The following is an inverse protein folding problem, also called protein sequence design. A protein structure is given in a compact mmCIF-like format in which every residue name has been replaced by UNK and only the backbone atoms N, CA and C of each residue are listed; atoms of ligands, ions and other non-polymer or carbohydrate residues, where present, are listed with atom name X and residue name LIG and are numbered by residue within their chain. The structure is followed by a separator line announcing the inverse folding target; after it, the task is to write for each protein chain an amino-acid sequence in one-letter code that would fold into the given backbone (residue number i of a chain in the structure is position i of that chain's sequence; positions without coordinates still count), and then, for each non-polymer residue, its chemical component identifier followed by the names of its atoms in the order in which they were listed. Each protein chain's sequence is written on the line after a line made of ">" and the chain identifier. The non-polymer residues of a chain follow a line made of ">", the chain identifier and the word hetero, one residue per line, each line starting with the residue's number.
data_IF_844760190357
#
_entry.id   IF_844760190357
#
_cell.length_a   1.000
_cell.length_b   1.000
_cell.length_c   1.000
_cell.angle_alpha   90.00
_cell.angle_beta   90.00
_cell.angle_gamma   90.00
#
_symmetry.space_group_name_H-M   'P 1'
#
loop_
_entity.id
_entity.type
_entity.pdbx_description
1 polymer ?
#
# COMPACT_ATOMS: atom_id res chain seq x y z
N UNK A 1 40.79 22.43 -7.36
CA UNK A 1 40.20 21.41 -7.53
C UNK A 1 38.39 21.16 -8.16
N UNK A 2 38.01 20.34 -8.29
CA UNK A 2 36.66 20.58 -9.42
C UNK A 2 35.82 19.80 -8.25
N UNK A 3 34.63 20.19 -7.79
CA UNK A 3 33.89 19.62 -6.69
C UNK A 3 32.93 18.34 -7.39
N UNK A 4 32.70 16.99 -7.04
CA UNK A 4 31.44 16.21 -7.67
C UNK A 4 30.68 16.71 -8.21
N UNK A 5 29.71 17.82 -8.27
CA UNK A 5 29.30 18.45 -8.96
C UNK A 5 29.44 19.01 -10.26
N UNK A 6 30.77 19.79 -9.88
CA UNK A 6 31.09 19.93 -11.64
C UNK A 6 31.58 18.61 -12.65
N UNK A 7 32.19 18.04 -11.68
CA UNK A 7 32.59 16.57 -12.64
C UNK A 7 31.05 15.81 -13.19
N UNK A 8 30.41 15.60 -12.28
CA UNK A 8 29.13 15.07 -12.78
C UNK A 8 28.27 15.82 -13.73
N UNK A 9 28.63 17.42 -13.67
CA UNK A 9 27.93 17.93 -14.95
C UNK A 9 28.23 17.66 -16.35
N UNK A 10 29.97 17.37 -16.23
CA UNK A 10 30.66 17.07 -17.54
C UNK A 10 30.76 15.80 -18.26
N UNK A 11 30.23 15.23 -16.85
CA UNK A 11 29.88 13.50 -17.23
C UNK A 11 28.26 13.69 -17.69
N UNK A 12 28.06 14.59 -18.05
CA UNK A 12 26.03 15.04 -18.46
C UNK A 12 25.46 14.38 -17.82
N UNK A 13 24.83 15.40 -17.00
CA UNK A 13 23.85 15.34 -15.69
C UNK A 13 22.49 14.53 -15.58
N UNK A 14 22.24 13.96 -17.07
CA UNK A 14 21.26 13.23 -16.93
C UNK A 14 21.30 12.91 -18.67
N UNK A 15 22.44 12.10 -18.74
CA UNK A 15 22.82 11.18 -19.91
C UNK A 15 21.95 10.12 -20.27
N UNK A 16 22.43 9.24 -21.27
CA UNK A 16 21.79 8.03 -21.66
C UNK A 16 22.30 6.75 -20.49
N UNK A 17 22.93 6.89 -19.80
CA UNK A 17 23.37 6.23 -18.52
C UNK A 17 22.15 6.28 -17.34
N UNK A 18 22.02 7.38 -17.24
CA UNK A 18 21.11 7.75 -16.09
C UNK A 18 19.81 7.82 -16.06
N UNK A 19 19.48 7.90 -17.37
CA UNK A 19 17.80 7.66 -18.13
C UNK A 19 17.51 6.00 -18.15
N UNK A 20 18.67 5.04 -18.33
CA UNK A 20 18.50 3.62 -18.16
C UNK A 20 18.05 3.34 -16.60
N UNK A 21 18.94 3.86 -15.67
CA UNK A 21 19.25 3.47 -14.67
C UNK A 21 17.83 4.07 -13.87
N UNK A 22 17.26 4.99 -14.14
CA UNK A 22 16.35 5.97 -13.61
C UNK A 22 15.18 5.05 -13.75
N UNK A 23 15.01 4.74 -15.45
CA UNK A 23 13.32 4.15 -15.86
C UNK A 23 13.41 2.28 -15.07
N UNK A 24 14.64 2.03 -14.87
CA UNK A 24 14.73 0.70 -13.69
C UNK A 24 14.52 0.66 -12.99
N UNK A 25 14.94 1.46 -11.97
CA UNK A 25 14.47 1.69 -10.74
C UNK A 25 12.89 2.51 -10.32
N UNK A 26 12.78 3.47 -11.33
CA UNK A 26 11.05 4.00 -11.32
C UNK A 26 9.99 2.26 -11.04
N UNK A 27 10.84 1.22 -11.78
CA UNK A 27 9.91 0.34 -11.86
C UNK A 27 9.46 -0.21 -10.37
N UNK A 28 10.43 -0.02 -9.52
CA UNK A 28 10.44 -0.34 -7.89
C UNK A 28 9.13 0.55 -7.69
N UNK A 29 8.68 1.24 -7.69
CA UNK A 29 8.11 2.57 -7.53
C UNK A 29 6.72 1.70 -7.41
N UNK A 30 6.18 1.05 -8.58
CA UNK A 30 4.97 0.21 -9.14
C UNK A 30 4.60 -0.99 -7.94
N UNK A 31 5.84 -1.67 -7.63
CA UNK A 31 6.08 -3.12 -6.38
C UNK A 31 5.54 -2.27 -5.07
N UNK A 32 6.17 -0.86 -5.16
CA UNK A 32 5.77 -0.80 -3.72
C UNK A 32 4.37 -0.08 -3.08
N UNK A 33 3.78 0.39 -5.05
CA UNK A 33 2.07 1.06 -4.51
C UNK A 33 1.81 -0.67 -4.82
N UNK A 34 1.69 -1.64 -4.75
CA UNK A 34 0.95 -2.43 -5.44
C UNK A 34 1.02 -2.87 -3.76
N UNK A 35 2.30 -3.15 -2.39
CA UNK A 35 2.43 -3.57 -1.40
C UNK A 35 1.84 -2.30 -0.25
N UNK A 36 1.43 -1.10 -0.84
CA UNK A 36 1.06 0.34 0.09
C UNK A 36 -0.53 0.11 -0.21
N UNK A 37 -1.27 0.03 -1.36
CA UNK A 37 -2.21 -0.18 -1.25
C UNK A 37 -3.00 -1.89 -1.45
N UNK A 38 -2.80 -2.44 -1.58
CA UNK A 38 -2.57 -4.13 -1.62
C UNK A 38 -3.84 -4.50 -0.73
N UNK A 39 -3.68 -3.88 0.28
CA UNK A 39 -4.61 -4.92 1.67
C UNK A 39 -6.41 -4.47 1.36
N UNK A 40 -6.73 -3.21 0.21
CA UNK A 40 -7.87 -2.84 -0.22
C UNK A 40 -8.75 -4.13 -0.92
N UNK A 41 -7.97 -4.78 -1.75
CA UNK A 41 -8.05 -6.04 -2.43
C UNK A 41 -7.71 -7.42 -1.98
N UNK A 42 -6.84 -6.96 -0.96
CA UNK A 42 -6.17 -8.61 -0.45
C UNK A 42 -7.90 -8.73 1.06
N UNK A 43 -8.27 -7.57 1.09
CA UNK A 43 -9.44 -7.53 2.46
C UNK A 43 -10.60 -6.92 1.81
N UNK A 44 -10.85 -7.53 0.80
CA UNK A 44 -12.29 -6.66 -0.03
C UNK A 44 -13.55 -7.50 1.23
N UNK A 45 -14.39 -6.92 1.48
CA UNK A 45 -15.43 -7.02 2.23
C UNK A 45 -16.39 -8.17 1.47
N UNK A 46 -16.77 -9.12 2.35
CA UNK A 46 -17.57 -10.64 1.16
C UNK A 46 -19.46 -9.64 1.21
N UNK A 47 -19.91 -9.68 0.33
CA UNK A 47 -20.93 -9.03 0.24
C UNK A 47 -22.15 -9.92 1.47
N UNK A 48 -21.93 -11.49 1.43
CA UNK A 48 -22.94 -11.94 2.05
C UNK A 48 -21.73 -12.93 2.90
N UNK A 49 -22.54 -12.87 4.54
CA UNK A 49 -21.60 -13.15 5.25
C UNK A 49 -22.62 -13.82 6.50
N UNK A 50 -22.65 -14.93 7.08
CA UNK A 50 -23.54 -15.59 8.35
C UNK A 50 -22.33 -16.78 9.18
N UNK A 51 -23.01 -16.92 10.58
CA UNK A 51 -22.42 -17.61 11.46
C UNK A 51 -23.38 -18.87 11.45
N UNK A 52 -23.08 -20.07 11.39
CA UNK A 52 -23.83 -21.30 11.53
C UNK A 52 -23.30 -21.59 12.86
N UNK A 53 -24.54 -21.89 13.47
CA UNK A 53 -24.50 -22.53 15.37
C UNK A 53 -24.77 -24.13 14.51
N UNK A 54 -24.54 -25.31 15.79
CA UNK A 54 -24.58 -26.61 15.33
C UNK A 54 -25.47 -27.03 14.91
N UNK A 55 -27.20 -26.82 15.18
CA UNK A 55 -28.40 -27.48 14.58
C UNK A 55 -29.05 -26.85 13.57
N UNK A 56 -28.08 -25.70 12.51
CA UNK A 56 -27.76 -24.88 11.17
C UNK A 56 -27.01 -25.78 10.22
N UNK A 57 -25.63 -26.06 10.82
CA UNK A 57 -24.84 -26.57 10.52
C UNK A 57 -25.55 -28.46 10.06
N UNK A 58 -25.60 -28.99 10.74
CA UNK A 58 -26.34 -30.28 10.81
C UNK A 58 -27.61 -30.41 9.43
N UNK A 59 -28.30 -29.41 9.65
CA UNK A 59 -29.44 -29.00 8.64
C UNK A 59 -29.29 -28.68 7.73
N UNK A 60 -28.19 -27.68 7.37
CA UNK A 60 -27.90 -28.25 6.18
C UNK A 60 -27.08 -28.96 5.69
N UNK A 61 -26.25 -29.59 6.39
CA UNK A 61 -25.70 -31.31 6.34
C UNK A 61 -26.98 -32.21 5.55
N UNK A 62 -27.60 -32.53 6.33
CA UNK A 62 -28.50 -33.34 6.10
C UNK A 62 -29.61 -33.03 4.94
N UNK A 63 -30.11 -31.54 4.59
CA UNK A 63 -30.75 -31.45 3.57
C UNK A 63 -30.29 -30.83 2.44
N UNK A 64 -28.58 -31.14 2.17
CA UNK A 64 -27.49 -30.63 0.77
C UNK A 64 -28.30 -29.07 0.45
N UNK A 65 -27.96 -28.50 1.30
CA UNK A 65 -28.12 -26.92 0.95
C UNK A 65 -27.25 -26.58 -0.05
N UNK A 66 -27.27 -25.36 -0.66
CA UNK A 66 -26.55 -24.40 -1.12
C UNK A 66 -26.27 -23.14 -0.26
N UNK A 67 -24.99 -23.25 -0.24
CA UNK A 67 -24.60 -21.78 0.55
C UNK A 67 -25.68 -20.63 0.43
N UNK A 68 -26.25 -20.46 -0.87
CA UNK A 68 -27.17 -19.62 -0.86
C UNK A 68 -28.68 -19.75 -0.33
N UNK A 69 -28.80 -21.04 -0.58
CA UNK A 69 -29.60 -21.59 -0.13
C UNK A 69 -29.83 -21.56 1.59
N UNK A 70 -29.02 -21.61 2.07
CA UNK A 70 -28.90 -21.65 3.54
C UNK A 70 -28.61 -20.34 4.42
N UNK A 71 -27.95 -19.18 3.60
CA UNK A 71 -27.93 -17.75 3.73
C UNK A 71 -29.30 -17.20 3.80
N UNK A 72 -29.98 -17.85 2.58
CA UNK A 72 -31.72 -17.29 2.96
C UNK A 72 -32.63 -18.33 4.01
N UNK A 73 -32.19 -18.97 3.85
CA UNK A 73 -33.21 -19.98 5.27
C UNK A 73 -32.51 -19.63 6.76
N UNK A 74 -31.67 -19.60 6.79
CA UNK A 74 -30.76 -19.48 8.59
C UNK A 74 -30.50 -17.78 8.59
N UNK A 75 -30.03 -16.74 7.88
CA UNK A 75 -29.66 -15.78 8.30
C UNK A 75 -31.10 -14.78 8.85
N UNK A 76 -30.70 -14.19 10.01
CA UNK A 76 -31.57 -13.27 10.17
C UNK A 76 -31.54 -11.79 9.27
N UNK A 77 -32.59 -11.46 8.73
CA UNK A 77 -32.74 -10.53 8.00
C UNK A 77 -32.51 -8.96 9.18
N UNK A 78 -31.95 -8.27 8.38
CA UNK A 78 -31.32 -7.34 9.19
C UNK A 78 -32.83 -6.23 9.16
N UNK A 79 -33.63 -6.21 10.25
CA UNK A 79 -34.31 -5.49 10.72
C UNK A 79 -33.77 -3.86 11.54
N UNK A 80 -33.28 -3.23 10.54
CA UNK A 80 -32.91 -1.52 11.27
C UNK A 80 -31.85 -1.16 9.93
N UNK A 81 -32.03 0.37 10.00
CA UNK A 81 -30.88 0.42 9.04
C UNK A 81 -29.72 0.58 9.49
N UNK A 82 -28.81 0.00 8.55
CA UNK A 82 -27.45 -0.44 9.10
C UNK A 82 -26.86 1.06 8.43
N UNK A 83 -26.03 1.64 9.18
CA UNK A 83 -25.09 2.80 9.03
C UNK A 83 -25.03 2.23 7.73
N UNK A 84 -24.82 3.06 6.51
CA UNK A 84 -24.98 3.01 5.01
C UNK A 84 -23.44 2.87 4.67
N UNK A 85 -22.62 2.60 5.55
CA UNK A 85 -20.84 2.56 5.80
C UNK A 85 -20.44 1.54 5.77
N UNK A 86 -21.14 0.26 5.66
CA UNK A 86 -20.51 -1.00 5.88
C UNK A 86 -20.92 -1.92 4.61
N UNK A 87 -19.89 -2.41 3.65
CA UNK A 87 -20.51 -3.12 2.77
C UNK A 87 -20.92 -4.53 3.74
N UNK A 88 -21.74 -5.18 2.73
CA UNK A 88 -22.21 -6.97 3.31
C UNK A 88 -23.68 -6.92 4.23
N UNK A 89 -24.71 -7.33 3.26
CA UNK A 89 -25.49 -7.61 4.42
C UNK A 89 -25.21 -8.63 5.51
N UNK A 90 -24.64 -8.91 5.76
CA UNK A 90 -23.90 -9.59 6.85
C UNK A 90 -24.49 -9.94 8.60
N UNK A 91 -25.35 -10.45 8.96
CA UNK A 91 -25.58 -10.30 10.04
C UNK A 91 -24.69 -11.20 11.32
N UNK A 92 -24.54 -10.48 12.34
CA UNK A 92 -23.52 -10.19 13.49
C UNK A 92 -24.39 -11.39 14.28
N UNK A 93 -25.10 -11.61 14.17
CA UNK A 93 -26.17 -12.28 15.12
C UNK A 93 -26.97 -13.71 14.01
N UNK A 94 -27.21 -14.98 14.74
CA UNK A 94 -27.70 -15.94 14.33
C UNK A 94 -29.11 -16.41 15.35
N UNK A 95 -30.07 -16.92 14.06
CA UNK A 95 -31.49 -17.76 14.71
C UNK A 95 -30.47 -19.02 15.98
N UNK A 96 -31.36 -19.31 17.45
CA UNK A 96 -30.65 -19.75 17.90
C UNK A 96 -31.72 -20.87 17.77
N UNK A 97 -31.48 -22.12 16.70
CA UNK A 97 -32.07 -23.27 16.13
C UNK A 97 -32.61 -24.04 16.93
N UNK A 98 -31.37 -24.54 18.62
CA UNK A 98 -31.40 -25.58 19.04
C UNK A 98 -32.39 -25.16 20.08
N UNK A 99 -32.67 -24.14 20.46
CA UNK A 99 -34.24 -23.86 21.35
C UNK A 99 -35.58 -24.29 20.87
N UNK A 100 -35.55 -24.89 19.46
CA UNK A 100 -36.60 -25.45 18.83
C UNK A 100 -36.84 -27.46 19.25
N UNK A 101 -36.10 -27.69 19.83
CA UNK A 101 -35.80 -28.93 20.98
C UNK A 101 -36.35 -28.64 21.76
N UNK A 102 -35.78 -27.79 22.55
CA UNK A 102 -36.86 -27.62 23.99
C UNK A 102 -37.70 -27.36 24.27
N UNK A 103 -38.36 -27.12 23.20
CA UNK A 103 -39.91 -26.11 23.19
C UNK A 103 -40.78 -27.44 22.82
N UNK A 104 -41.73 -28.07 23.75
CA UNK A 104 -42.26 -28.98 23.79
C UNK A 104 -43.43 -29.56 22.39
N UNK A 105 -43.19 -28.95 21.07
CA UNK A 105 -43.64 -29.39 19.73
C UNK A 105 -42.89 -29.54 19.21
N UNK A 106 -42.12 -30.76 19.41
CA UNK A 106 -40.74 -31.60 18.73
C UNK A 106 -41.11 -31.89 17.24
N UNK A 107 -41.89 -31.26 15.60
CA UNK A 107 -41.25 -31.23 14.52
C UNK A 107 -39.59 -31.84 14.39
N UNK A 108 -39.56 -32.36 13.67
CA UNK A 108 -37.30 -32.52 13.05
C UNK A 108 -37.82 -31.27 12.38
N UNK A 109 -36.60 -30.02 12.86
CA UNK A 109 -36.32 -28.95 12.10
C UNK A 109 -36.66 -29.11 10.25
N UNK A 110 -37.74 -28.79 9.64
CA UNK A 110 -37.80 -28.75 8.21
C UNK A 110 -36.79 -28.42 7.28
N UNK A 111 -36.45 -28.82 6.38
CA UNK A 111 -35.60 -28.37 4.83
C UNK A 111 -36.39 -27.69 4.18
N UNK A 112 -37.43 -27.19 4.32
CA UNK A 112 -38.04 -25.76 3.51
C UNK A 112 -37.90 -24.88 4.36
N UNK A 113 -38.86 -24.76 5.34
CA UNK A 113 -38.50 -23.55 6.57
C UNK A 113 -38.20 -23.94 8.02
N UNK A 114 -37.13 -23.97 8.19
CA UNK A 114 -36.57 -24.17 9.88
C UNK A 114 -37.18 -23.17 10.69
N UNK A 115 -38.14 -22.22 10.43
CA UNK A 115 -38.17 -20.85 11.51
C UNK A 115 -39.92 -21.41 11.70
N UNK A 116 -39.96 -22.17 10.49
CA UNK A 116 -41.52 -23.05 10.88
C UNK A 116 -42.07 -23.57 12.65
N UNK A 117 -40.74 -23.89 13.08
CA UNK A 117 -40.64 -24.85 14.70
C UNK A 117 -41.27 -23.52 15.44
N UNK A 118 -40.75 -22.74 15.14
CA UNK A 118 -40.98 -21.64 16.44
C UNK A 118 -42.38 -20.56 16.38
N UNK A 119 -42.81 -20.09 17.53
CA UNK A 119 -43.88 -19.47 17.40
C UNK A 119 -43.59 -17.86 16.72
N UNK A 120 -44.66 -17.76 15.87
CA UNK A 120 -44.75 -16.54 14.90
C UNK A 120 -43.79 -16.57 13.98
N UNK A 121 -42.84 -17.61 13.67
CA UNK A 121 -41.74 -17.76 13.00
C UNK A 121 -40.77 -16.93 13.17
N UNK A 122 -40.41 -16.54 14.45
CA UNK A 122 -39.51 -15.61 15.21
C UNK A 122 -38.62 -16.64 16.12
N UNK A 123 -37.39 -17.70 15.79
CA UNK A 123 -36.69 -17.62 16.60
C UNK A 123 -35.55 -16.82 17.49
N UNK A 124 -34.96 -16.60 18.62
CA UNK A 124 -34.36 -15.78 19.29
C UNK A 124 -32.85 -15.80 18.95
N UNK A 125 -32.24 -14.41 18.81
CA UNK A 125 -31.41 -14.26 18.04
C UNK A 125 -29.76 -14.23 19.32
N UNK A 126 -29.05 -14.75 18.85
CA UNK A 126 -27.78 -15.17 19.70
C UNK A 126 -26.88 -14.31 18.82
N UNK A 127 -25.75 -13.55 19.39
CA UNK A 127 -24.46 -13.32 18.96
C UNK A 127 -23.74 -14.26 18.13
N UNK A 128 -22.88 -14.03 17.17
CA UNK A 128 -21.74 -15.02 16.48
C UNK A 128 -21.19 -14.94 16.75
N UNK A 129 -20.03 -15.80 17.85
CA UNK A 129 -18.85 -16.40 18.32
C UNK A 129 -17.78 -16.84 17.06
N UNK A 130 -18.11 -17.53 16.26
CA UNK A 130 -17.23 -18.24 15.24
C UNK A 130 -18.20 -19.22 14.68
N UNK A 131 -17.37 -19.79 13.62
CA UNK A 131 -18.26 -21.14 12.21
C UNK A 131 -18.91 -19.91 11.32
N UNK A 132 -18.04 -18.91 10.94
CA UNK A 132 -18.47 -18.38 9.66
C UNK A 132 -18.62 -19.10 8.70
N UNK A 133 -19.57 -18.64 7.59
CA UNK A 133 -19.42 -19.36 6.15
C UNK A 133 -19.94 -17.61 5.36
N UNK A 134 -19.59 -17.74 4.48
CA UNK A 134 -19.65 -16.99 3.17
C UNK A 134 -20.01 -17.01 1.86
N UNK A 135 -20.81 -16.73 1.72
CA UNK A 135 -21.58 -17.01 0.10
C UNK A 135 -20.45 -16.79 -1.20
N UNK A 136 -19.17 -16.06 -1.14
CA UNK A 136 -18.54 -15.71 -2.13
C UNK A 136 -17.73 -17.00 -2.75
N UNK A 137 -17.53 -17.16 -3.80
CA UNK A 137 -17.05 -17.88 -4.17
C UNK A 137 -15.00 -18.37 -3.74
N UNK A 138 -14.63 -16.79 -3.72
CA UNK A 138 -13.64 -16.52 -4.03
C UNK A 138 -12.78 -16.32 -2.58
N UNK A 139 -11.78 -16.47 -1.65
CA UNK A 139 -11.10 -16.46 -0.62
C UNK A 139 -10.57 -14.71 -1.09
N UNK A 140 -11.24 -14.00 0.21
CA UNK A 140 -9.97 -12.76 0.88
C UNK A 140 -9.77 -13.19 2.35
N UNK A 141 -8.95 -12.14 2.66
CA UNK A 141 -8.14 -12.39 3.37
C UNK A 141 -9.14 -12.44 5.10
N UNK A 142 -10.66 -11.55 4.66
CA UNK A 142 -11.22 -11.50 6.19
C UNK A 142 -11.91 -12.96 5.79
N UNK A 143 -12.28 -13.63 4.90
CA UNK A 143 -13.16 -15.05 4.59
C UNK A 143 -11.95 -16.38 4.74
N UNK A 144 -10.92 -16.12 4.84
CA UNK A 144 -9.44 -16.65 5.70
C UNK A 144 -9.81 -16.74 7.30
N UNK A 145 -9.44 -15.96 7.95
CA UNK A 145 -8.90 -15.33 9.52
C UNK A 145 -10.09 -15.15 10.26
N UNK A 146 -11.47 -14.89 9.10
CA UNK A 146 -13.07 -14.65 9.82
C UNK A 146 -12.63 -13.35 10.91
N UNK A 147 -12.51 -12.39 9.64
CA UNK A 147 -12.38 -11.37 10.46
C UNK A 147 -13.72 -10.01 10.01
N UNK A 148 -14.65 -10.70 10.74
CA UNK A 148 -15.79 -10.33 10.69
C UNK A 148 -16.78 -9.52 12.19
N UNK A 149 -17.00 -8.92 12.14
CA UNK A 149 -18.27 -8.42 13.39
C UNK A 149 -17.11 -7.67 14.56
N UNK A 150 -16.96 -8.79 15.47
CA UNK A 150 -16.26 -8.37 16.72
C UNK A 150 -14.83 -8.04 16.46
N UNK A 151 -14.51 -8.79 15.43
CA UNK A 151 -13.25 -9.24 14.77
C UNK A 151 -12.42 -8.40 13.45
N UNK A 152 -13.75 -7.27 13.09
CA UNK A 152 -13.83 -6.27 12.08
C UNK A 152 -11.90 -5.21 11.99
N UNK A 153 -11.98 -4.72 13.11
CA UNK A 153 -10.61 -4.13 13.46
C UNK A 153 -9.49 -4.71 12.92
N UNK A 154 -9.44 -5.37 13.20
CA UNK A 154 -8.02 -6.61 13.02
C UNK A 154 -7.56 -6.48 11.08
N UNK A 155 -8.98 -6.33 10.39
CA UNK A 155 -8.68 -6.09 9.19
C UNK A 155 -7.28 -4.77 8.91
N UNK A 156 -8.00 -3.46 9.69
CA UNK A 156 -7.34 -2.51 10.08
C UNK A 156 -5.99 -2.46 10.62
N UNK A 157 -5.79 -2.98 11.81
CA UNK A 157 -4.59 -3.36 12.22
C UNK A 157 -3.67 -4.03 11.27
N UNK A 158 -3.94 -4.95 10.34
CA UNK A 158 -3.27 -5.11 9.02
C UNK A 158 -1.80 -4.48 8.51
N UNK A 159 -3.07 -3.16 7.81
CA UNK A 159 -2.15 -2.04 7.28
C UNK A 159 -1.59 -1.25 8.22
N UNK A 160 -2.32 -0.88 9.88
CA UNK A 160 -1.27 -0.48 10.74
C UNK A 160 -0.26 -0.94 11.06
N UNK A 161 -0.21 -2.15 11.23
CA UNK A 161 0.91 -2.50 11.36
C UNK A 161 2.02 -3.08 10.14
N UNK A 162 1.57 -2.80 8.77
CA UNK A 162 2.63 -2.30 7.81
C UNK A 162 2.99 -1.35 7.79
N UNK A 163 1.93 -0.28 8.36
CA UNK A 163 3.15 1.12 8.71
C UNK A 163 3.82 1.31 9.51
N UNK A 164 3.50 0.90 10.66
CA UNK A 164 4.59 0.46 12.06
C UNK A 164 5.51 0.02 11.56
N UNK A 165 5.61 -1.37 10.06
CA UNK A 165 7.30 -1.58 9.59
C UNK A 165 7.73 -0.66 8.53
N UNK A 166 6.62 0.06 7.97
CA UNK A 166 7.34 1.44 7.10
C UNK A 166 7.78 2.36 7.62
N UNK A 167 7.76 2.95 9.49
CA UNK A 167 8.42 3.42 10.27
C UNK A 167 9.51 2.54 10.28
N UNK A 168 9.94 1.33 11.09
CA UNK A 168 11.16 0.57 11.30
C UNK A 168 12.12 0.63 10.50
N UNK A 169 11.36 0.22 9.07
CA UNK A 169 12.28 0.59 7.59
C UNK A 169 13.12 1.82 7.48
N UNK A 170 12.12 2.56 7.61
CA UNK A 170 12.76 3.68 7.29
C UNK A 170 13.97 4.62 7.79
N UNK A 171 13.90 4.01 9.80
CA UNK A 171 14.56 4.57 10.68
C UNK A 171 16.24 3.58 10.52
N UNK A 172 15.92 1.66 10.46
CA UNK A 172 16.82 0.86 10.36
C UNK A 172 17.56 0.74 9.02
N UNK A 173 16.58 0.68 8.07
CA UNK A 173 17.21 0.52 6.33
C UNK A 173 17.76 1.49 5.52
N UNK A 174 17.16 2.73 6.22
CA UNK A 174 17.79 4.03 6.04
C UNK A 174 18.91 4.53 6.50
N UNK A 175 19.30 3.95 7.80
CA UNK A 175 20.26 3.98 8.78
C UNK A 175 21.67 3.50 7.97
N UNK A 176 21.01 1.86 7.65
CA UNK A 176 21.76 0.61 7.15
C UNK A 176 22.50 1.14 5.85
N UNK A 177 21.60 1.97 4.87
CA UNK A 177 21.82 2.13 3.35
C UNK A 177 22.90 3.47 3.25
N UNK A 178 22.44 4.22 4.74
CA UNK A 178 23.93 4.74 4.63
C UNK A 178 25.05 4.39 5.27
N UNK A 179 25.66 3.39 5.42
CA UNK A 179 26.44 2.90 6.63
C UNK A 179 26.96 1.66 5.65
N UNK A 180 26.22 0.84 4.61
CA UNK A 180 26.42 -0.62 4.15
C UNK A 180 26.97 -0.35 2.95
N UNK A 181 26.25 0.54 2.02
CA UNK A 181 26.57 1.27 0.89
C UNK A 181 24.23 0.81 0.46
N UNK A 182 24.39 1.89 -0.67
CA UNK A 182 22.78 1.85 -1.01
C UNK A 182 22.62 0.74 -1.93
N UNK A 183 23.16 0.25 -2.74
CA UNK A 183 22.77 -1.22 -3.46
C UNK A 183 22.43 -2.45 -2.84
N UNK A 184 23.43 -2.37 -1.79
CA UNK A 184 23.41 -3.77 -1.13
C UNK A 184 22.12 -3.64 0.14
N UNK A 185 21.78 -2.60 0.58
CA UNK A 185 20.73 -2.58 1.36
C UNK A 185 19.33 -2.38 0.13
N UNK A 186 19.34 -1.77 -0.95
CA UNK A 186 18.83 -1.86 -1.93
C UNK A 186 17.76 -3.37 -1.93
N UNK A 187 19.04 -4.32 -2.75
CA UNK A 187 18.85 -5.75 -2.74
C UNK A 187 18.67 -6.29 -2.34
N UNK A 188 18.49 -6.53 -0.81
CA UNK A 188 18.31 -7.16 0.58
C UNK A 188 16.91 -6.64 1.24
N UNK A 189 16.47 -5.38 0.76
CA UNK A 189 15.23 -5.22 0.82
C UNK A 189 14.17 -5.64 0.44
N UNK A 190 14.70 -5.70 -1.34
CA UNK A 190 14.23 -6.48 -2.85
C UNK A 190 13.74 -7.87 -2.20
N UNK A 191 14.95 -8.26 -1.74
CA UNK A 191 14.49 -10.02 -1.60
C UNK A 191 13.99 -10.09 0.20
N UNK A 192 13.70 -9.10 0.64
CA UNK A 192 13.53 -9.60 1.83
C UNK A 192 11.75 -9.57 1.59
N UNK A 193 11.43 -8.10 0.97
CA UNK A 193 9.86 -8.04 0.32
C UNK A 193 9.71 -8.87 0.01
N UNK A 194 10.04 -9.75 -0.73
CA UNK A 194 9.90 -11.30 -1.67
C UNK A 194 9.32 -12.48 -1.08
N UNK A 195 10.61 -12.63 0.27
CA UNK A 195 10.42 -13.43 1.11
C UNK A 195 9.45 -13.58 1.97
N UNK A 196 9.21 -12.25 2.70
CA UNK A 196 8.13 -12.04 3.33
C UNK A 196 6.58 -12.29 2.88
N UNK A 197 6.47 -12.21 1.48
CA UNK A 197 5.49 -11.68 0.91
C UNK A 197 5.17 -13.64 0.58
N UNK A 198 5.37 -14.13 0.19
CA UNK A 198 5.56 -15.28 -0.18
C UNK A 198 4.80 -16.25 1.28
N UNK A 199 5.83 -15.88 2.75
CA UNK A 199 5.06 -15.66 3.97
C UNK A 199 4.15 -15.53 4.04
N UNK A 200 3.22 -14.63 3.57
CA UNK A 200 1.99 -13.87 4.17
C UNK A 200 1.16 -14.32 3.31
N UNK A 201 1.05 -14.79 1.73
CA UNK A 201 0.43 -15.60 0.95
C UNK A 201 0.42 -16.88 1.38
N UNK A 202 0.72 -17.60 2.14
CA UNK A 202 0.74 -19.22 2.86
C UNK A 202 0.64 -19.25 4.64
N UNK A 203 0.32 -17.81 4.74
CA UNK A 203 0.40 -17.77 6.24
C UNK A 203 -0.80 -18.48 7.06
N UNK A 204 -0.60 -19.97 7.55
CA UNK A 204 -1.42 -20.64 8.07
C UNK A 204 -2.12 -20.19 9.61
N UNK A 205 -2.11 -19.16 10.28
CA UNK A 205 -2.37 -18.10 11.09
C UNK A 205 -2.88 -16.88 10.96
N UNK A 206 -3.40 -16.11 11.75
CA UNK A 206 -3.20 -14.57 11.70
C UNK A 206 -2.07 -13.98 12.31
N UNK A 207 -1.39 -14.31 13.52
CA UNK A 207 -0.34 -14.13 14.33
C UNK A 207 1.13 -14.34 13.17
N UNK A 208 1.12 -15.11 12.31
CA UNK A 208 2.37 -15.48 11.42
C UNK A 208 2.02 -14.30 10.38
N UNK A 209 0.48 -14.11 10.06
CA UNK A 209 0.04 -13.32 8.91
C UNK A 209 0.85 -11.68 9.09
N UNK A 210 0.38 -11.29 10.53
CA UNK A 210 0.36 -10.32 10.90
C UNK A 210 2.13 -10.13 11.46
N UNK A 211 3.15 -10.67 11.97
CA UNK A 211 4.23 -10.53 12.42
C UNK A 211 5.20 -10.22 10.48
N UNK A 212 4.95 -11.50 9.77
CA UNK A 212 5.33 -11.10 7.98
C UNK A 212 4.83 -10.06 7.34
N UNK A 213 3.72 -9.32 7.92
CA UNK A 213 3.07 -8.25 6.99
C UNK A 213 4.06 -7.16 7.87
N UNK A 214 4.30 -6.61 8.89
CA UNK A 214 5.36 -6.02 9.59
C UNK A 214 6.28 -5.95 9.09
N UNK A 215 7.40 -7.23 8.71
CA UNK A 215 8.90 -7.80 8.50
C UNK A 215 8.45 -6.74 6.67
N UNK A 216 7.26 -7.34 5.54
CA UNK A 216 6.87 -7.43 4.79
C UNK A 216 7.43 -5.50 4.32
N UNK A 217 6.45 -4.80 5.55
CA UNK A 217 6.64 -3.08 5.68
C UNK A 217 7.75 -2.68 5.86
N UNK A 218 8.82 -3.11 6.98
CA UNK A 218 9.82 -3.06 6.98
C UNK A 218 11.10 -2.94 6.03
N UNK A 219 10.47 -4.04 4.81
CA UNK A 219 11.64 -4.26 4.07
C UNK A 219 10.92 -3.62 2.74
N UNK A 220 9.99 -3.38 2.56
CA UNK A 220 9.17 -2.73 1.72
C UNK A 220 9.22 -1.22 1.51
N UNK A 221 9.64 -0.51 3.04
CA UNK A 221 10.29 0.82 2.86
C UNK A 221 11.15 1.15 2.68
N UNK A 222 12.21 0.61 3.25
CA UNK A 222 13.85 0.04 2.89
C UNK A 222 14.20 0.40 1.30
N UNK A 223 13.60 -0.81 0.67
CA UNK A 223 13.47 -0.56 -1.10
C UNK A 223 13.05 0.79 -1.49
N UNK A 224 11.74 0.88 -1.39
CA UNK A 224 11.57 2.13 -2.04
C UNK A 224 12.47 3.73 -1.60
N UNK A 225 12.88 3.80 -0.05
CA UNK A 225 13.99 4.80 0.44
C UNK A 225 15.44 4.52 -0.40
N UNK A 226 15.64 3.50 -0.45
CA UNK A 226 17.04 3.46 -0.97
C UNK A 226 17.06 3.78 -2.81
N UNK A 227 16.25 3.06 -3.29
CA UNK A 227 15.80 3.36 -4.79
C UNK A 227 15.38 4.75 -5.21
N UNK A 228 14.88 5.97 -4.55
CA UNK A 228 14.98 7.13 -4.09
C UNK A 228 16.50 7.84 -4.13
N UNK A 229 17.02 7.09 -3.44
CA UNK A 229 18.02 7.82 -2.82
C UNK A 229 19.34 7.60 -3.88
N UNK A 230 19.32 6.63 -4.16
CA UNK A 230 20.48 5.80 -5.39
C UNK A 230 19.76 7.05 -6.60
N UNK A 231 18.99 7.03 -7.21
CA UNK A 231 18.64 7.94 -8.05
C UNK A 231 18.78 9.24 -8.03
N UNK A 232 18.37 9.90 -6.72
CA UNK A 232 18.64 11.52 -6.85
C UNK A 232 20.66 11.42 -6.56
N UNK A 233 21.13 10.54 -6.14
CA UNK A 233 22.78 10.97 -6.04
C UNK A 233 23.46 10.64 -7.55
N UNK A 234 23.05 9.95 -7.93
CA UNK A 234 23.63 9.80 -9.51
C UNK A 234 22.98 10.68 -10.70
N UNK A 235 22.18 11.59 -10.18
CA UNK A 235 21.31 12.38 -11.24
C UNK A 235 21.51 14.30 -10.82
N UNK A 236 22.02 14.52 -11.86
CA UNK A 236 22.36 16.51 -11.55
C UNK A 236 21.51 17.05 -10.81
N UNK A 237 21.99 18.16 -9.84
CA UNK A 237 20.90 18.64 -8.77
C UNK A 237 19.50 19.39 -9.59
N UNK A 238 19.95 19.75 -11.17
CA UNK A 238 18.56 20.67 -11.41
C UNK A 238 17.20 19.43 -11.82
N UNK A 239 18.01 18.44 -11.98
CA UNK A 239 16.77 17.35 -12.73
C UNK A 239 16.52 16.51 -11.40
N UNK A 240 16.99 16.90 -10.25
CA UNK A 240 16.55 15.80 -9.05
C UNK A 240 14.90 16.29 -9.10
N UNK A 241 14.32 16.74 -9.40
CA UNK A 241 13.12 17.99 -9.04
C UNK A 241 12.42 16.67 -9.75
N UNK A 242 12.70 16.76 -11.15
CA UNK A 242 11.47 15.90 -12.38
C UNK A 242 11.86 14.99 -12.31
N UNK A 243 13.09 14.06 -11.87
CA UNK A 243 13.29 12.88 -11.60
C UNK A 243 12.20 12.40 -10.41
N UNK A 244 11.90 13.19 -9.39
CA UNK A 244 11.35 12.49 -8.16
C UNK A 244 9.74 12.77 -8.46
N UNK A 245 9.20 13.56 -8.97
CA UNK A 245 7.89 13.56 -9.68
C UNK A 245 7.75 12.41 -10.59
N UNK A 246 8.82 11.80 -10.87
CA UNK A 246 8.41 10.79 -12.10
C UNK A 246 8.22 9.45 -11.51
N UNK A 247 9.36 9.38 -10.36
CA UNK A 247 9.21 8.42 -9.34
C UNK A 247 7.83 8.00 -8.96
N UNK A 248 7.03 9.48 -7.98
CA UNK A 248 5.78 9.23 -7.79
C UNK A 248 4.59 8.87 -8.78
N UNK A 249 4.98 9.19 -10.38
CA UNK A 249 4.58 8.90 -11.00
C UNK A 249 4.23 7.55 -11.84
N UNK A 250 5.41 7.01 -11.28
CA UNK A 250 5.52 5.46 -11.55
C UNK A 250 5.00 4.92 -10.06
N UNK A 251 4.63 5.13 -8.95
CA UNK A 251 3.59 4.82 -8.07
C UNK A 251 2.42 4.94 -8.49
N UNK A 252 2.16 5.90 -8.72
CA UNK A 252 0.75 6.13 -9.42
C UNK A 252 0.31 5.25 -10.05
N UNK A 253 0.99 4.89 -11.32
CA UNK A 253 0.72 3.43 -12.05
C UNK A 253 0.51 2.28 -11.69
N UNK A 254 1.45 2.02 -10.03
CA UNK A 254 0.96 1.20 -9.79
C UNK A 254 -0.29 1.07 -9.43
N UNK A 255 -0.96 1.98 -8.82
CA UNK A 255 -2.15 2.13 -8.26
C UNK A 255 -3.52 1.86 -9.57
N UNK A 256 -2.89 2.23 -10.62
CA UNK A 256 -3.26 2.09 -12.28
C UNK A 256 -3.78 0.35 -11.84
N UNK A 257 -2.38 -0.11 -12.13
CA UNK A 257 -2.70 -1.35 -12.64
C UNK A 257 -2.75 -2.60 -11.82
N UNK A 258 -2.93 -2.23 -10.31
CA UNK A 258 -3.26 -2.94 -9.05
C UNK A 258 -5.02 -3.60 -9.08
N UNK A 259 -6.05 -2.68 -9.56
CA UNK A 259 -7.47 -2.96 -10.02
C UNK A 259 -7.22 -4.50 -11.22
N UNK A 260 -6.32 -4.17 -12.10
CA UNK A 260 -6.41 -4.77 -13.11
C UNK A 260 -5.88 -6.49 -13.00
N UNK A 261 -4.73 -6.32 -12.18
CA UNK A 261 -4.53 -7.05 -11.39
C UNK A 261 -5.79 -8.14 -10.45
N UNK A 262 -6.09 -7.49 -9.99
CA UNK A 262 -7.12 -8.07 -8.55
C UNK A 262 -8.14 -8.21 -9.41
N UNK A 263 -8.96 -7.62 -10.28
CA UNK A 263 -10.15 -8.31 -11.28
C UNK A 263 -9.23 -9.77 -11.82
N UNK A 264 -8.27 -9.91 -12.24
CA UNK A 264 -7.86 -11.19 -13.24
C UNK A 264 -7.71 -12.22 -12.04
N UNK A 265 -7.12 -11.81 -11.07
CA UNK A 265 -6.58 -13.16 -10.21
C UNK A 265 -7.80 -12.53 -8.85
N UNK A 266 -8.70 -13.00 -8.26
CA UNK A 266 -9.84 -12.90 -7.74
C UNK A 266 -9.25 -13.68 -6.16
N UNK A 267 -8.47 -14.36 -6.22
CA UNK A 267 -8.06 -15.06 -4.63
C UNK A 267 -6.57 -14.25 -4.29
N UNK A 268 -7.03 -13.93 -2.73
CA UNK A 268 -5.85 -13.19 -2.01
C UNK A 268 -4.61 -13.41 -2.27
N UNK A 269 -4.37 -14.91 -2.05
CA UNK A 269 -2.75 -15.83 -1.91
C UNK A 269 -2.33 -15.70 -3.60
N UNK A 270 -3.10 -15.63 -4.76
CA UNK A 270 -2.84 -15.01 -6.00
C UNK A 270 -2.31 -13.49 -6.03
N UNK A 271 -3.18 -12.58 -5.55
CA UNK A 271 -2.58 -11.18 -5.90
C UNK A 271 -1.51 -11.07 -4.91
N UNK A 272 -1.39 -11.61 -3.83
CA UNK A 272 -0.39 -11.36 -2.76
C UNK A 272 0.96 -12.01 -3.48
N UNK A 273 0.87 -13.23 -4.00
CA UNK A 273 2.36 -13.37 -5.23
C UNK A 273 2.08 -12.61 -6.23
N UNK A 274 1.62 -11.99 -7.14
CA UNK A 274 1.37 -11.04 -7.98
C UNK A 274 2.51 -9.77 -7.99
N UNK A 275 2.37 -9.22 -6.46
CA UNK A 275 2.58 -8.16 -5.81
C UNK A 275 4.29 -8.65 -5.75
N UNK A 276 3.93 -9.97 -5.18
CA UNK A 276 5.41 -9.82 -4.20
C UNK A 276 6.70 -10.57 -5.18
N UNK A 277 6.22 -11.46 -6.21
CA UNK A 277 7.16 -12.18 -7.29
C UNK A 277 8.00 -11.45 -7.97
N UNK A 278 7.70 -10.22 -8.61
CA UNK A 278 8.16 -9.43 -9.31
C UNK A 278 9.53 -8.55 -8.67
N UNK A 279 9.32 -8.74 -7.05
CA UNK A 279 10.46 -7.77 -6.12
C UNK A 279 11.84 -8.89 -6.28
N UNK A 280 11.79 -10.35 -6.90
CA UNK A 280 13.01 -10.98 -6.70
C UNK A 280 13.38 -10.61 -8.25
N UNK A 281 12.87 -10.32 -9.24
CA UNK A 281 13.56 -9.48 -10.63
C UNK A 281 14.37 -8.11 -10.63
N UNK A 282 14.55 -7.36 -9.72
CA UNK A 282 14.99 -6.42 -9.13
C UNK A 282 16.13 -6.91 -8.63
N UNK A 283 16.54 -8.26 -7.99
CA UNK A 283 18.08 -8.58 -7.75
C UNK A 283 18.95 -8.74 -8.83
N UNK A 284 18.45 -8.46 -10.11
CA UNK A 284 19.37 -8.52 -11.30
C UNK A 284 19.97 -6.89 -11.54
N UNK A 285 19.30 -6.07 -10.47
CA UNK A 285 19.80 -4.88 -11.06
C UNK A 285 21.29 -4.58 -10.09
N UNK A 286 21.72 -5.80 -9.10
CA UNK A 286 23.69 -6.07 -8.93
C UNK A 286 24.14 -5.83 -10.01
N UNK A 287 23.53 -5.80 -11.11
CA UNK A 287 24.47 -6.14 -12.49
C UNK A 287 24.62 -4.41 -12.94
N UNK A 288 23.15 -4.27 -12.93
CA UNK A 288 22.82 -2.83 -13.92
C UNK A 288 22.98 -1.47 -13.34
N UNK A 289 22.57 -1.52 -12.03
CA UNK A 289 22.73 -0.29 -11.20
C UNK A 289 24.17 -0.07 -10.25
N UNK A 290 25.13 0.90 -10.67
CA UNK A 290 26.25 1.19 -9.95
C UNK A 290 25.72 1.75 -8.64
N UNK A 291 26.92 1.46 -7.36
CA UNK A 291 26.71 1.95 -6.26
C UNK A 291 26.85 3.69 -6.53
N UNK A 292 26.11 4.12 -5.35
CA UNK A 292 26.08 5.70 -5.40
C UNK A 292 27.52 6.22 -5.64
N UNK A 293 28.07 6.90 -6.64
CA UNK A 293 29.26 7.61 -6.28
C UNK A 293 29.61 8.87 -5.34
N UNK A 294 28.35 9.50 -4.78
CA UNK A 294 28.31 10.60 -3.74
C UNK A 294 28.49 9.38 -2.71
N UNK A 295 28.30 8.44 -1.73
CA UNK A 295 27.91 7.26 -0.63
C UNK A 295 29.61 6.90 -0.99
N UNK A 296 30.35 6.74 -2.28
CA UNK A 296 31.60 5.95 -2.08
C UNK A 296 32.58 7.47 -2.24
N UNK A 297 32.06 8.80 -1.88
CA UNK A 297 33.39 9.81 -1.61
C UNK A 297 33.10 9.89 -0.43
N UNK A 298 31.98 10.06 0.49
CA UNK A 298 32.04 9.99 1.92
C UNK A 298 32.65 9.31 2.62
N UNK A 299 33.04 7.75 2.13
CA UNK A 299 33.31 6.85 2.38
C UNK A 299 35.11 6.53 2.25
N UNK A 300 35.45 7.84 1.49
CA UNK A 300 37.26 7.88 0.95
C UNK A 300 37.25 7.16 0.12
N UNK A 301 36.22 6.59 -0.61
CA UNK A 301 36.62 6.10 -1.63
C UNK A 301 36.35 6.30 -2.81
N UNK A 302 37.13 7.17 -3.28
CA UNK A 302 37.25 8.44 -4.37
C UNK A 302 37.59 7.56 -5.87
N UNK A 303 38.40 6.83 -5.67
CA UNK A 303 38.58 5.77 -6.81
C UNK A 303 37.45 5.42 -7.58
N UNK A 304 36.73 4.41 -6.65
CA UNK A 304 35.95 3.57 -7.35
C UNK A 304 34.85 5.13 -7.36
N UNK A 305 34.18 5.74 -6.87
CA UNK A 305 33.58 6.47 -7.12
C UNK A 305 34.32 7.49 -8.78
N UNK A 306 35.21 7.49 -9.27
CA UNK A 306 35.92 8.23 -10.62
C UNK A 306 35.56 7.01 -11.47
N UNK A 307 35.79 5.76 -11.05
CA UNK A 307 35.56 4.68 -12.17
C UNK A 307 34.50 4.70 -12.05
N UNK A 308 33.32 4.74 -11.46
CA UNK A 308 31.70 4.44 -12.17
C UNK A 308 31.45 6.13 -12.79
N UNK A 309 32.11 7.13 -12.60
CA UNK A 309 32.04 8.12 -12.97
C UNK A 309 32.13 8.63 -14.77
N UNK A 310 33.77 7.70 -14.64
CA UNK A 310 34.22 7.46 -16.07
C UNK A 310 33.64 6.80 -16.91
N UNK A 311 32.85 5.53 -16.18
CA UNK A 311 31.86 4.63 -17.13
C UNK A 311 30.53 5.63 -17.20
N UNK A 312 30.39 6.37 -16.75
CA UNK A 312 29.11 7.19 -16.88
C UNK A 312 28.93 7.83 -18.30
N UNK A 313 30.14 8.64 -18.17
CA UNK A 313 30.95 9.58 -19.48
C UNK A 313 30.78 8.65 -20.36
N UNK A 314 32.00 7.55 -20.53
CA UNK A 314 31.92 6.97 -21.63
C UNK A 314 30.37 6.55 -22.39
N UNK A 315 29.52 5.78 -21.67
CA UNK A 315 28.08 5.70 -22.12
C UNK A 315 27.72 6.73 -22.54
N UNK A 316 27.37 7.93 -21.79
CA UNK A 316 27.38 9.30 -22.64
C UNK A 316 28.15 9.96 -23.39
N UNK A 317 28.64 9.40 -23.86
CA UNK A 317 29.88 10.14 -25.21
C UNK A 317 30.70 11.11 -24.76
N UNK A 318 30.63 11.57 -23.32
CA UNK A 318 31.58 12.44 -23.05
C UNK A 318 32.70 12.18 -22.35
N UNK A 319 33.72 12.92 -22.48
CA UNK A 319 34.81 12.50 -21.64
C UNK A 319 35.01 13.27 -20.51
N UNK A 320 35.65 12.75 -19.82
CA UNK A 320 36.61 13.08 -18.35
C UNK A 320 37.50 13.07 -18.21
N UNK A 321 38.39 14.10 -18.27
CA UNK A 321 39.41 15.05 -18.24
C UNK A 321 40.18 13.97 -16.56
N UNK A 322 42.06 13.78 -17.33
CA UNK A 322 42.80 13.02 -16.17
C UNK A 322 43.30 13.82 -14.94
N UNK A 323 42.17 15.47 -15.57
CA UNK A 323 42.67 16.17 -14.21
C UNK A 323 42.10 15.92 -13.16
N UNK A 324 40.85 15.20 -13.38
CA UNK A 324 39.77 14.76 -12.51
C UNK A 324 40.65 13.20 -11.23
N UNK A 325 41.72 13.66 -10.99
CA UNK A 325 42.38 12.38 -10.61
C UNK A 325 42.16 12.21 -9.16
N UNK A 326 42.03 13.12 -8.64
CA UNK A 326 41.27 12.83 -7.05
C UNK A 326 40.23 13.90 -6.85
N UNK A 327 39.06 13.32 -6.88
CA UNK A 327 37.67 14.19 -6.27
C UNK A 327 37.98 14.50 -4.81
N UNK A 328 37.63 15.99 -5.06
CA UNK A 328 38.38 16.12 -3.09
C UNK A 328 36.98 15.75 -2.09
N UNK A 329 37.78 14.34 -1.01
CA UNK A 329 37.20 14.58 -0.33
C UNK A 329 37.88 15.48 0.43
N UNK A 330 36.73 16.48 1.14
CA UNK A 330 36.92 17.08 2.05
C UNK A 330 37.49 16.16 3.32
N UNK A 331 38.40 16.69 3.18
CA UNK A 331 39.14 16.04 4.85
C UNK A 331 38.41 16.22 6.40
N UNK A 332 37.36 17.46 6.45
CA UNK A 332 36.16 17.28 7.23
C UNK A 332 35.96 15.77 7.85
N UNK A 333 36.40 15.68 8.50
CA UNK A 333 35.94 14.38 9.41
C UNK A 333 34.16 13.93 8.78
N UNK A 334 33.87 13.46 8.38
CA UNK A 334 31.93 13.15 7.69
C UNK A 334 31.73 12.19 8.74
N UNK A 335 31.51 12.86 10.19
CA UNK A 335 31.11 12.48 11.58
C UNK A 335 29.53 11.41 10.77
N UNK A 336 29.81 10.04 11.62
CA UNK A 336 28.39 9.34 11.05
C UNK A 336 27.44 10.00 11.56
N UNK A 337 26.20 10.37 10.43
CA UNK A 337 25.35 11.22 10.65
C UNK A 337 24.37 10.65 11.84
N UNK A 338 24.41 11.45 12.79
CA UNK A 338 22.94 10.30 13.88
C UNK A 338 21.97 11.46 13.59
N UNK A 339 21.07 10.24 14.43
CA UNK A 339 19.57 11.08 13.87
C UNK A 339 19.65 12.34 15.23
N UNK A 340 20.43 12.40 16.28
CA UNK A 340 20.31 14.05 17.07
C UNK A 340 21.23 14.59 16.68
N UNK A 341 21.91 14.58 14.93
CA UNK A 341 22.06 16.02 14.47
C UNK A 341 21.22 16.96 13.31
N UNK A 342 20.03 15.79 13.40
CA UNK A 342 18.55 16.60 12.98
C UNK A 342 18.03 17.73 13.59
N UNK A 343 18.58 17.57 15.29
CA UNK A 343 17.38 18.38 15.68
C UNK A 343 18.86 19.80 16.74
N UNK A 344 20.15 18.70 16.40
CA UNK A 344 21.00 19.55 16.75
C UNK A 344 21.46 21.31 16.81
N UNK A 345 21.38 21.37 15.51
CA UNK A 345 21.01 23.05 15.35
C UNK A 345 19.57 23.41 15.10
N UNK A 346 19.48 24.66 15.85
CA UNK A 346 18.40 25.61 15.99
C UNK A 346 17.53 25.44 14.64
N UNK A 347 18.46 25.43 13.05
CA UNK A 347 18.19 25.86 11.72
C UNK A 347 17.21 24.53 11.33
N UNK A 348 18.62 23.50 11.55
CA UNK A 348 18.11 22.49 11.70
C UNK A 348 16.66 21.69 12.02
N UNK A 349 16.36 22.01 13.39
CA UNK A 349 15.12 21.43 13.76
C UNK A 349 14.46 22.03 13.47
N UNK A 350 14.22 23.20 12.98
CA UNK A 350 13.52 23.84 12.51
C UNK A 350 12.60 23.58 11.23
N UNK A 351 13.83 23.10 10.45
CA UNK A 351 13.65 22.30 8.93
C UNK A 351 13.17 21.29 9.04
N UNK A 352 13.54 20.13 10.03
CA UNK A 352 13.32 18.95 10.31
C UNK A 352 11.44 18.52 10.44
N UNK A 353 10.98 19.66 11.84
CA UNK A 353 9.73 20.22 12.26
C UNK A 353 8.49 20.54 11.32
N UNK A 354 9.35 21.10 10.51
CA UNK A 354 8.18 21.62 9.49
C UNK A 354 7.84 20.59 8.67
N UNK A 355 9.09 20.22 8.03
CA UNK A 355 8.69 18.76 7.31
C UNK A 355 7.96 17.95 7.93
N UNK A 356 8.30 17.55 9.45
CA UNK A 356 7.38 16.64 10.15
C UNK A 356 6.08 16.84 9.73
N UNK A 357 5.73 17.99 9.57
CA UNK A 357 4.55 18.20 9.97
C UNK A 357 3.79 18.50 8.62
N UNK A 358 4.45 18.66 7.13
CA UNK A 358 4.04 18.60 5.97
C UNK A 358 3.85 17.18 5.80
N UNK A 359 4.74 16.66 5.95
CA UNK A 359 4.66 15.12 6.06
C UNK A 359 3.16 14.41 6.38
N UNK A 360 3.15 14.60 7.66
CA UNK A 360 2.09 14.01 8.69
C UNK A 360 0.69 14.42 7.94
N UNK A 361 0.46 15.94 7.78
CA UNK A 361 -0.52 16.44 6.99
C UNK A 361 -1.24 15.67 5.73
N UNK A 362 0.14 15.35 4.84
CA UNK A 362 -0.23 15.26 3.47
C UNK A 362 -0.37 13.62 3.50
N UNK A 363 0.33 12.68 4.43
CA UNK A 363 0.14 11.39 4.88
C UNK A 363 -1.14 10.98 5.23
N UNK A 364 -1.35 11.70 6.63
CA UNK A 364 -3.05 11.36 7.15
C UNK A 364 -4.09 11.49 5.58
N UNK A 365 -3.96 12.80 4.92
CA UNK A 365 -4.91 12.71 3.94
C UNK A 365 -4.71 12.16 3.09
N UNK A 366 -3.71 11.66 2.15
CA UNK A 366 -3.75 10.81 1.23
C UNK A 366 -4.19 9.35 1.89
N UNK A 367 -3.70 8.89 2.54
CA UNK A 367 -3.90 7.17 3.44
C UNK A 367 -5.26 7.61 3.65
N UNK A 368 -6.20 8.40 3.95
CA UNK A 368 -6.90 8.33 4.84
C UNK A 368 -8.48 8.00 3.80
N UNK A 369 -8.17 9.04 2.06
CA UNK A 369 -8.67 9.37 1.05
C UNK A 369 -8.66 7.83 0.51
N UNK A 370 -7.50 7.37 0.12
CA UNK A 370 -7.32 6.16 -0.39
C UNK A 370 -8.08 4.80 0.13
N UNK A 371 -8.29 4.92 1.57
CA UNK A 371 -8.74 3.54 2.06
C UNK A 371 -9.66 3.67 2.18
N UNK A 372 -10.27 5.00 2.25
CA UNK A 372 -11.91 5.58 2.59
C UNK A 372 -12.71 4.57 1.04
N UNK A 373 -11.66 5.09 0.09
CA UNK A 373 -12.39 4.72 -1.74
C UNK A 373 -12.66 2.53 -1.50
N UNK A 374 -11.87 2.59 -0.62
CA UNK A 374 -12.37 0.94 -0.15
C UNK A 374 -13.81 0.63 0.15
N UNK A 375 -14.07 1.65 0.77
CA UNK A 375 -15.42 1.50 2.21
C UNK A 375 -16.65 1.93 0.87
N UNK A 376 -16.41 3.40 0.21
CA UNK A 376 -17.29 4.09 -0.70
C UNK A 376 -18.13 2.95 -1.58
N UNK A 377 -19.35 2.77 -1.32
CA UNK A 377 -20.43 2.17 -1.99
C UNK A 377 -20.25 1.78 -3.68
N UNK A 378 -19.79 1.32 -4.64
CA UNK A 378 -19.61 1.25 -6.10
C UNK A 378 -18.72 0.09 -6.42
N UNK A 379 -18.20 0.25 -7.46
CA UNK A 379 -17.00 -0.99 -7.91
C UNK A 379 -15.88 -0.88 -7.78
N UNK A 380 -15.07 -1.28 -6.64
CA UNK A 380 -14.28 -1.01 -6.25
C UNK A 380 -12.93 -0.95 -7.12
N UNK A 381 -12.66 -1.61 -7.96
CA UNK A 381 -11.87 -1.85 -9.15
C UNK A 381 -11.97 -0.92 -10.29
N UNK A 382 -12.79 0.02 -10.10
CA UNK A 382 -12.75 1.27 -11.20
C UNK A 382 -13.19 2.02 -10.21
N UNK A 383 -13.31 2.00 -9.12
CA UNK A 383 -12.94 3.70 -8.37
C UNK A 383 -11.41 3.78 -8.00
N UNK A 384 -10.69 2.58 -7.97
CA UNK A 384 -9.22 2.97 -7.75
C UNK A 384 -8.52 2.86 -8.67
N UNK A 385 -9.18 2.73 -9.96
CA UNK A 385 -8.76 3.22 -11.50
C UNK A 385 -8.70 4.27 -11.56
N UNK A 386 -10.16 5.13 -11.38
CA UNK A 386 -10.49 6.31 -12.00
C UNK A 386 -9.52 7.27 -10.88
N UNK A 387 -9.45 7.03 -9.43
CA UNK A 387 -8.73 7.73 -8.63
C UNK A 387 -7.10 7.78 -9.08
N UNK A 388 -6.64 6.68 -9.84
CA UNK A 388 -5.09 6.94 -9.93
C UNK A 388 -5.18 7.58 -11.13
N UNK A 389 -5.81 7.71 -12.24
CA UNK A 389 -5.61 8.36 -13.50
C UNK A 389 -5.87 9.36 -13.21
N UNK A 390 -6.84 10.45 -12.30
CA UNK A 390 -6.87 11.42 -11.57
C UNK A 390 -5.59 12.04 -10.97
N UNK A 391 -4.56 11.30 -10.58
CA UNK A 391 -3.20 11.39 -10.11
C UNK A 391 -2.47 12.03 -11.48
N UNK A 392 -2.49 11.35 -12.16
CA UNK A 392 -1.77 12.13 -13.81
C UNK A 392 -1.48 12.95 -13.93
N UNK A 393 -3.15 13.72 -14.38
CA UNK A 393 -3.03 15.13 -14.12
C UNK A 393 -2.15 16.37 -13.20
N UNK A 394 -2.58 15.74 -12.31
CA UNK A 394 -2.14 16.58 -10.72
C UNK A 394 -0.29 16.36 -10.80
N UNK A 395 0.20 15.42 -11.21
CA UNK A 395 1.79 15.29 -11.30
C UNK A 395 2.11 16.14 -12.31
N UNK A 396 1.49 16.51 -13.59
CA UNK A 396 1.95 17.21 -14.62
C UNK A 396 1.58 18.89 -14.34
N UNK A 397 0.91 18.41 -13.63
CA UNK A 397 0.46 20.31 -13.15
C UNK A 397 1.47 20.98 -12.43
N UNK A 398 1.76 19.58 -11.59
CA UNK A 398 3.13 19.83 -10.38
C UNK A 398 4.39 20.26 -11.24
N UNK A 399 4.49 19.86 -12.28
CA UNK A 399 5.90 19.74 -13.35
C UNK A 399 5.82 21.25 -13.52
N UNK A 400 4.60 21.78 -14.05
CA UNK A 400 4.54 22.74 -14.36
C UNK A 400 4.58 24.26 -13.44
N UNK A 401 3.72 23.81 -12.16
CA UNK A 401 3.80 25.14 -11.75
C UNK A 401 4.82 25.24 -10.59
N UNK A 402 5.71 24.16 -10.50
CA UNK A 402 7.20 24.14 -9.72
C UNK A 402 8.10 24.91 -10.08
N UNK A 403 8.12 25.30 -11.73
CA UNK A 403 9.18 25.99 -12.35
C UNK A 403 8.75 27.47 -12.32
N UNK A 404 7.16 27.76 -12.45
CA UNK A 404 6.82 28.99 -12.75
C UNK A 404 6.60 29.93 -11.26
N UNK A 405 6.17 29.00 -10.64
CA UNK A 405 5.80 29.52 -8.99
C UNK A 405 6.47 29.46 -8.18
N UNK A 406 7.72 28.81 -8.18
CA UNK A 406 8.76 27.85 -7.01
C UNK A 406 7.39 26.68 -6.41
N UNK A 407 8.37 26.25 -5.16
CA UNK A 407 7.80 25.21 -4.34
C UNK A 407 6.53 25.25 -3.21
N UNK A 408 6.69 26.61 -2.56
CA UNK A 408 5.53 26.66 -1.65
C UNK A 408 4.43 27.17 -1.99
N UNK A 409 4.34 28.28 -2.57
CA UNK A 409 3.03 28.50 -2.97
C UNK A 409 2.15 27.26 -3.47
N UNK A 410 2.51 26.48 -4.84
CA UNK A 410 1.74 25.12 -5.10
C UNK A 410 1.20 24.38 -3.77
N UNK A 411 2.47 24.06 -2.89
CA UNK A 411 2.23 23.08 -1.75
C UNK A 411 1.04 23.64 -0.89
N UNK A 412 1.11 24.64 -0.88
CA UNK A 412 0.16 25.34 0.19
C UNK A 412 -1.36 25.78 -0.19
N UNK A 413 -1.40 25.62 -1.92
CA UNK A 413 -2.53 25.87 -2.33
C UNK A 413 -3.28 24.30 -2.87
N UNK A 414 -2.43 23.27 -3.09
CA UNK A 414 -2.54 22.21 -3.28
C UNK A 414 -3.18 21.63 -1.48
N UNK A 415 -2.87 21.77 -0.81
CA UNK A 415 -3.42 21.51 0.89
C UNK A 415 -4.61 22.11 1.29
N UNK A 416 -4.65 23.61 0.81
CA UNK A 416 -6.21 24.60 0.91
C UNK A 416 -7.19 23.76 0.42
N UNK A 417 -6.80 23.47 -1.30
CA UNK A 417 -7.75 22.81 -2.02
C UNK A 417 -8.38 21.67 -1.31
N UNK A 418 -7.47 20.84 -0.98
CA UNK A 418 -7.89 19.50 -0.79
C UNK A 418 -8.70 19.05 0.73
N UNK A 419 -8.09 20.16 1.67
CA UNK A 419 -8.86 20.57 3.15
C UNK A 419 -10.23 21.31 2.63
N UNK A 420 -10.39 21.99 1.93
CA UNK A 420 -11.67 22.82 1.58
C UNK A 420 -12.24 21.28 0.86
N UNK A 421 -11.76 20.93 0.04
CA UNK A 421 -12.72 19.77 -0.96
C UNK A 421 -13.09 18.60 0.09
N UNK A 422 -12.24 18.10 1.71
CA UNK A 422 -12.88 17.22 2.44
C UNK A 422 -13.84 18.28 3.34
N UNK A 423 -13.66 19.56 3.59
CA UNK A 423 -14.97 20.13 4.26
C UNK A 423 -16.09 19.86 3.73
N UNK A 424 -16.05 20.25 2.68
CA UNK A 424 -17.37 20.15 1.22
C UNK A 424 -18.13 18.68 1.16
N UNK A 425 -16.89 17.71 1.27
CA UNK A 425 -17.87 16.24 1.56
C UNK A 425 -18.30 15.78 2.76
N UNK A 426 -17.83 16.81 3.85
CA UNK A 426 -18.05 16.11 5.24
C UNK A 426 -20.08 17.23 5.60
N UNK A 427 -20.28 17.90 4.50
CA UNK A 427 -21.66 18.73 5.11
C UNK A 427 -22.34 18.29 3.45
N UNK A 428 -21.93 17.19 2.78
CA UNK A 428 -22.61 17.10 1.33
C UNK A 428 -24.10 16.16 2.12
N UNK A 429 -25.56 16.30 2.02
CA UNK A 429 -26.18 16.05 2.61
C UNK A 429 -26.12 14.42 1.75
N UNK A 430 -26.78 13.42 2.91
CA UNK A 430 -26.83 11.79 2.31
C UNK A 430 -27.80 11.19 0.58
N UNK A 431 -28.95 12.57 0.54
CA UNK A 431 -29.87 12.60 -0.51
C UNK A 431 -28.91 13.17 -2.08
N UNK A 432 -27.96 13.82 -2.35
CA UNK A 432 -27.19 14.33 -2.62
C UNK A 432 -25.88 12.71 -3.46
N UNK A 433 -25.99 12.08 -2.64
CA UNK A 433 -24.53 11.06 -3.08
C UNK A 433 -25.16 10.53 -4.36
N UNK A 434 -25.89 10.80 -5.31
CA UNK A 434 -26.17 10.40 -5.93
C UNK A 434 -25.49 11.25 -7.33
N UNK A 435 -24.89 12.29 -7.24
CA UNK A 435 -23.68 13.10 -8.11
C UNK A 435 -22.64 13.02 -7.78
N UNK A 436 -21.89 12.14 -6.56
CA UNK A 436 -20.93 11.65 -6.97
C UNK A 436 -20.34 9.96 -7.52
N UNK A 437 -21.37 9.57 -7.72
CA UNK A 437 -21.12 8.23 -8.04
C UNK A 437 -22.21 7.72 -9.23
N UNK A 438 -21.41 8.07 -10.36
CA UNK A 438 -22.14 7.14 -11.80
C UNK A 438 -22.59 6.16 -11.65
N UNK A 439 -24.30 5.90 -11.15
CA UNK A 439 -24.79 4.62 -11.29
C UNK A 439 -24.37 3.95 -12.67
N UNK A 440 -23.90 3.27 -13.15
CA UNK A 440 -23.57 1.74 -14.43
C UNK A 440 -24.36 0.79 -13.07
N UNK A 441 -25.69 0.73 -13.36
CA UNK A 441 -26.33 -0.46 -12.66
C UNK A 441 -28.07 -0.21 -13.11
N UNK A 442 -28.30 -0.20 -14.02
CA UNK A 442 -29.87 0.01 -14.69
C UNK A 442 -30.49 -1.27 -13.90
N UNK A 443 -31.55 -0.97 -13.83
CA UNK A 443 -32.82 -1.97 -13.65
C UNK A 443 -33.33 -2.36 -14.72
N UNK A 444 -33.02 -3.85 -14.98
CA UNK A 444 -33.84 -4.75 -15.47
C UNK A 444 -33.51 -6.05 -14.90
#
# INVERSE_FOLDING_TARGET
>A
MPSFDEALLRAGEFGRFQRRVFLLLCLTGVTFAFLFVGVVFLGSQPDHYWCRGPSAAALAERCGWSPEEEWNRTAPALRGPAPSERRGDGSCQRYLLEAANASAAAGALSCADPLAAFPNRSAPLVPCRGGWRYAQAHSTIISEFDLVCVNAWMLDLTQAILNLGFLAGAFTLGYAADRYGRIVIYLMSCFGVGVTGVVVAFAPNFPVFVIFRFLQGVFGKGTWMTSYVIVTEIVGSKQRRIVGIVIQMFFTLGIIILPGIAYFIPNWQGIQLAITLPNFLFLLYYWVVPESPRWLITRKEGDKALKILRNIAKCNGKYLSPNYSEITVTDEEVSNPSFLDLVRTPQMRKCTLILMFAWFTSAVVYQGLVMRLGIIGGNLYIDFFISGVVELPGALLILLTIERFGRRLPFAASNVVAGVACLVTAFLPEALRWWVTERHGSQL
#
